data_IF_604442109024
#
_entry.id   IF_604442109024
#
_cell.length_a   1.000
_cell.length_b   1.000
_cell.length_c   1.000
_cell.angle_alpha   90.00
_cell.angle_beta   90.00
_cell.angle_gamma   90.00
#
_symmetry.space_group_name_H-M   'P 1'
#
loop_
_entity.id
_entity.type
_entity.pdbx_description
1 polymer ?
#
# COMPACT_ATOMS: atom_id res chain seq x y z
N UNK A 1 -1.54 -36.21 -1.25
CA UNK A 1 -1.41 -35.57 -2.82
C UNK A 1 -2.62 -34.49 -2.37
N UNK A 2 -1.53 -32.82 -2.54
CA UNK A 2 -2.01 -32.21 -2.20
C UNK A 2 -2.11 -31.42 -3.77
N UNK A 3 -3.22 -30.79 -4.00
CA UNK A 3 -3.56 -29.63 -5.74
C UNK A 3 -3.32 -28.77 -4.91
N UNK A 4 -2.08 -28.45 -5.86
CA UNK A 4 -1.89 -27.00 -6.13
C UNK A 4 -2.42 -26.43 -7.38
N UNK A 5 -3.48 -25.29 -6.68
CA UNK A 5 -3.77 -24.64 -7.96
C UNK A 5 -2.86 -23.29 -8.11
N UNK A 6 -1.77 -23.51 -8.94
CA UNK A 6 -1.08 -22.44 -9.67
C UNK A 6 -1.93 -22.24 -10.61
N UNK A 7 -2.78 -20.82 -10.66
CA UNK A 7 -3.50 -19.80 -11.68
C UNK A 7 -2.69 -19.71 -12.93
N UNK A 8 -2.57 -20.57 -13.66
CA UNK A 8 -2.01 -20.98 -15.02
C UNK A 8 -2.69 -19.46 -16.10
N UNK A 9 -1.84 -18.79 -16.46
CA UNK A 9 -2.67 -18.11 -18.14
C UNK A 9 -1.95 -18.62 -18.91
N UNK A 10 -3.18 -19.69 -19.31
CA UNK A 10 -3.06 -20.39 -20.58
C UNK A 10 -3.13 -18.76 -21.54
N UNK A 11 -2.23 -18.54 -22.42
CA UNK A 11 -2.50 -17.49 -23.85
C UNK A 11 -2.20 -18.61 -24.86
N UNK A 12 -3.38 -19.44 -25.42
CA UNK A 12 -3.21 -19.79 -26.86
C UNK A 12 -3.20 -19.17 -27.76
N UNK A 13 -1.95 -19.76 -28.72
CA UNK A 13 -1.34 -18.90 -29.72
C UNK A 13 -1.89 -20.41 -31.07
N UNK A 14 -2.34 -20.29 -31.74
CA UNK A 14 -2.32 -21.22 -32.84
C UNK A 14 -1.44 -20.32 -33.90
N UNK A 15 -0.05 -21.37 -34.43
CA UNK A 15 0.70 -21.21 -35.34
C UNK A 15 0.65 -22.35 -36.46
N UNK A 16 0.45 -21.67 -37.59
CA UNK A 16 0.36 -23.15 -38.93
C UNK A 16 1.94 -23.43 -39.17
N UNK A 17 2.26 -24.21 -39.44
CA UNK A 17 3.51 -25.44 -39.53
C UNK A 17 4.31 -24.45 -40.52
N UNK A 18 3.72 -23.87 -41.75
CA UNK A 18 4.14 -22.97 -42.76
C UNK A 18 4.83 -21.98 -42.14
N UNK A 19 4.90 -21.45 -41.06
CA UNK A 19 5.38 -20.41 -40.64
C UNK A 19 6.72 -20.13 -39.49
N UNK A 20 6.50 -21.67 -39.46
CA UNK A 20 7.60 -22.07 -38.19
C UNK A 20 8.77 -22.52 -39.31
N UNK A 21 8.53 -22.99 -40.22
CA UNK A 21 9.65 -23.07 -41.17
C UNK A 21 10.51 -22.32 -41.81
N UNK A 22 9.80 -21.48 -41.70
CA UNK A 22 10.64 -20.14 -42.06
C UNK A 22 11.73 -19.55 -41.16
N UNK A 23 12.04 -19.84 -40.07
CA UNK A 23 13.04 -19.41 -38.96
C UNK A 23 13.54 -20.03 -37.94
N UNK A 24 13.39 -21.64 -38.07
CA UNK A 24 13.95 -22.57 -37.10
C UNK A 24 14.44 -23.95 -38.21
N UNK A 25 15.17 -24.52 -37.93
CA UNK A 25 15.78 -26.31 -38.47
C UNK A 25 14.85 -26.83 -37.89
N UNK A 26 14.83 -28.39 -38.35
CA UNK A 26 14.47 -29.03 -38.41
C UNK A 26 14.86 -29.81 -36.35
N UNK A 27 15.43 -30.09 -36.35
CA UNK A 27 16.53 -29.88 -35.12
C UNK A 27 16.12 -29.58 -33.96
N UNK A 28 15.85 -27.62 -33.97
CA UNK A 28 15.35 -26.95 -33.05
C UNK A 28 13.29 -26.79 -32.66
N UNK A 29 12.98 -27.86 -33.78
CA UNK A 29 11.54 -27.70 -33.11
C UNK A 29 11.33 -28.84 -32.46
N UNK A 30 12.33 -29.77 -31.76
CA UNK A 30 11.96 -30.89 -31.14
C UNK A 30 12.27 -30.39 -29.68
N UNK A 31 12.88 -29.35 -28.99
CA UNK A 31 13.79 -29.07 -28.07
C UNK A 31 13.17 -27.46 -27.39
N UNK A 32 12.12 -26.93 -27.82
CA UNK A 32 11.66 -25.65 -27.06
C UNK A 32 10.85 -25.87 -26.06
N UNK A 33 12.04 -26.63 -24.91
CA UNK A 33 11.35 -26.28 -23.29
C UNK A 33 12.24 -25.17 -22.94
N UNK A 34 11.99 -23.85 -23.07
CA UNK A 34 12.72 -22.10 -22.99
C UNK A 34 12.68 -22.09 -21.37
N UNK A 35 13.23 -22.32 -20.61
CA UNK A 35 12.87 -21.64 -19.18
C UNK A 35 13.64 -20.50 -19.34
N UNK A 36 13.10 -19.22 -19.13
CA UNK A 36 13.24 -17.84 -18.94
C UNK A 36 13.31 -17.23 -17.51
N UNK A 37 14.14 -17.07 -16.81
CA UNK A 37 13.88 -16.73 -15.96
C UNK A 37 14.16 -14.64 -15.68
N UNK A 38 13.47 -14.11 -14.98
CA UNK A 38 13.43 -12.78 -15.18
C UNK A 38 12.81 -12.28 -13.50
N UNK A 39 13.96 -11.91 -12.81
CA UNK A 39 13.01 -11.54 -11.62
C UNK A 39 12.27 -12.17 -10.38
N UNK A 40 12.53 -13.70 -10.42
CA UNK A 40 11.68 -14.09 -9.73
C UNK A 40 10.32 -15.01 -10.42
N UNK A 41 10.21 -14.81 -11.52
CA UNK A 41 9.19 -15.14 -12.58
C UNK A 41 9.71 -16.62 -13.60
N UNK A 42 9.81 -17.90 -13.45
CA UNK A 42 9.98 -18.79 -14.54
C UNK A 42 8.77 -18.87 -15.52
N UNK A 43 9.11 -18.65 -16.86
CA UNK A 43 8.30 -19.00 -18.10
C UNK A 43 8.76 -20.28 -18.38
N UNK A 44 7.71 -21.03 -18.41
CA UNK A 44 7.69 -22.67 -19.18
C UNK A 44 6.92 -22.27 -20.15
N UNK A 45 7.55 -22.46 -21.67
CA UNK A 45 6.74 -22.79 -22.49
C UNK A 45 7.11 -24.13 -23.60
N UNK A 46 6.72 -24.57 -23.87
CA UNK A 46 6.42 -26.13 -25.03
C UNK A 46 5.68 -25.57 -25.97
N UNK A 47 6.00 -26.72 -27.01
CA UNK A 47 5.01 -27.09 -28.19
C UNK A 47 5.04 -28.21 -28.22
N UNK A 48 3.41 -28.34 -28.17
CA UNK A 48 2.86 -29.32 -28.15
C UNK A 48 2.52 -30.13 -29.66
N UNK A 49 2.60 -31.15 -30.36
CA UNK A 49 1.68 -31.35 -31.29
C UNK A 49 0.58 -31.65 -31.27
N UNK A 50 -0.09 -30.83 -32.03
CA UNK A 50 -1.62 -31.57 -32.37
C UNK A 50 -1.68 -31.88 -33.78
N UNK A 51 -2.36 -33.13 -33.94
CA UNK A 51 -2.72 -33.53 -35.28
C UNK A 51 -4.94 -33.13 -35.80
N UNK A 52 -4.84 -33.08 -36.44
CA UNK A 52 -6.35 -33.18 -37.01
C UNK A 52 -6.48 -34.58 -36.50
N UNK A 53 -7.66 -34.74 -36.76
CA UNK A 53 -8.67 -35.74 -36.46
C UNK A 53 -8.63 -36.91 -37.47
N UNK A 54 -7.98 -36.25 -38.86
CA UNK A 54 -8.09 -36.77 -40.28
C UNK A 54 -6.42 -36.72 -40.64
N UNK A 55 -5.81 -36.47 -39.94
CA UNK A 55 -4.07 -37.16 -39.79
C UNK A 55 -3.72 -35.71 -41.24
N UNK A 56 -4.64 -34.39 -41.93
CA UNK A 56 -4.22 -33.77 -42.63
C UNK A 56 -3.64 -32.48 -42.35
N UNK A 57 -3.54 -31.94 -41.25
CA UNK A 57 -2.90 -30.62 -41.17
C UNK A 57 -2.24 -30.78 -39.57
N UNK A 58 -1.07 -30.50 -39.54
CA UNK A 58 -0.15 -30.43 -38.29
C UNK A 58 -0.07 -29.22 -37.90
N UNK A 59 -0.71 -28.93 -36.55
CA UNK A 59 -0.84 -27.80 -36.14
C UNK A 59 0.29 -27.76 -34.51
N UNK A 60 1.03 -26.79 -34.35
CA UNK A 60 2.14 -27.18 -32.81
C UNK A 60 0.54 -25.99 -31.78
N UNK A 61 0.64 -26.38 -30.23
CA UNK A 61 0.31 -25.62 -29.54
C UNK A 61 1.43 -25.02 -29.00
N UNK A 62 1.43 -23.76 -28.68
CA UNK A 62 2.73 -23.24 -27.69
C UNK A 62 1.67 -22.49 -26.41
N UNK A 63 2.17 -23.49 -25.52
CA UNK A 63 1.74 -23.07 -24.17
C UNK A 63 2.47 -22.24 -23.38
N UNK A 64 2.27 -21.45 -23.09
CA UNK A 64 3.04 -20.46 -21.95
C UNK A 64 2.69 -20.44 -20.49
N UNK A 65 3.34 -21.40 -19.94
CA UNK A 65 3.06 -21.48 -17.83
C UNK A 65 3.77 -20.72 -17.54
N UNK A 66 3.37 -18.89 -17.10
CA UNK A 66 3.91 -18.40 -16.06
C UNK A 66 4.12 -18.67 -14.82
N UNK A 67 5.26 -19.64 -14.74
CA UNK A 67 5.50 -20.51 -12.90
C UNK A 67 5.97 -19.03 -12.22
N UNK A 68 5.45 -18.34 -11.14
CA UNK A 68 5.75 -17.43 -10.12
C UNK A 68 7.12 -18.01 -9.27
N UNK A 69 8.14 -18.21 -9.28
CA UNK A 69 9.47 -18.46 -8.13
C UNK A 69 9.44 -17.35 -7.17
N UNK A 70 7.94 -17.48 -6.09
CA UNK A 70 8.83 -16.83 -5.09
C UNK A 70 10.13 -17.10 -4.30
N UNK A 71 11.46 -16.60 -4.24
CA UNK A 71 12.32 -17.09 -3.11
C UNK A 71 12.25 -17.26 -1.99
N UNK A 72 10.67 -16.87 -1.25
CA UNK A 72 10.17 -17.53 -0.15
C UNK A 72 8.79 -17.84 -0.09
N UNK A 73 9.43 -19.11 0.03
CA UNK A 73 7.75 -20.40 0.67
C UNK A 73 6.81 -19.45 1.63
N UNK A 74 7.54 -18.50 2.33
CA UNK A 74 6.71 -18.08 3.76
C UNK A 74 6.04 -16.80 3.20
N UNK A 75 6.59 -16.18 2.42
CA UNK A 75 5.95 -15.10 1.40
C UNK A 75 4.82 -15.65 0.58
N UNK A 76 4.94 -16.95 0.03
CA UNK A 76 4.08 -17.48 -1.03
C UNK A 76 2.55 -17.79 0.20
N UNK A 77 3.18 -17.90 1.42
CA UNK A 77 1.97 -18.83 2.06
C UNK A 77 1.09 -17.02 2.42
N UNK A 78 2.07 -16.26 3.04
CA UNK A 78 1.23 -15.11 3.29
C UNK A 78 0.47 -14.50 1.93
N UNK A 79 0.95 -14.31 1.13
CA UNK A 79 -0.09 -14.27 -0.02
C UNK A 79 -1.05 -14.77 -0.43
N UNK A 80 -0.85 -16.38 -0.04
CA UNK A 80 -2.54 -16.89 -0.08
C UNK A 80 -3.26 -16.67 0.38
N UNK A 81 -3.16 -16.31 2.03
CA UNK A 81 -4.16 -15.35 2.81
C UNK A 81 -4.68 -14.72 2.48
N UNK A 82 -3.81 -13.01 2.31
CA UNK A 82 -4.13 -12.26 1.51
C UNK A 82 -5.28 -12.38 -0.26
N UNK A 83 -4.67 -12.88 -0.93
CA UNK A 83 -5.66 -13.86 -2.12
C UNK A 83 -6.65 -14.12 -1.55
N UNK A 84 -7.00 -15.25 -0.71
CA UNK A 84 -8.15 -15.99 0.13
C UNK A 84 -8.76 -15.52 0.33
N UNK A 85 -8.61 -14.14 1.72
CA UNK A 85 -9.46 -12.84 2.19
C UNK A 85 -9.90 -12.11 0.76
N UNK A 86 -9.48 -11.72 0.26
CA UNK A 86 -10.69 -11.09 -1.32
C UNK A 86 -11.95 -12.39 -1.99
N UNK A 87 -11.66 -12.99 -1.37
CA UNK A 87 -12.75 -14.44 -1.60
C UNK A 87 -13.50 -14.70 -0.26
N UNK A 88 -13.00 -13.99 0.94
CA UNK A 88 -13.92 -14.67 1.78
C UNK A 88 -14.73 -13.04 2.90
N UNK A 89 -14.32 -12.25 2.19
CA UNK A 89 -15.02 -11.12 2.39
C UNK A 89 -13.90 -10.00 2.04
N UNK A 90 -14.15 -8.51 1.77
CA UNK A 90 -12.94 -7.81 1.33
C UNK A 90 -12.27 -7.33 2.49
N UNK A 91 -11.52 -8.12 3.01
CA UNK A 91 -10.53 -8.18 4.47
C UNK A 91 -10.62 -7.30 5.44
N UNK A 92 -11.74 -7.56 5.67
CA UNK A 92 -12.31 -7.40 7.03
C UNK A 92 -13.24 -8.02 7.66
N UNK A 93 -13.76 -7.20 9.23
CA UNK A 93 -14.91 -7.77 10.02
C UNK A 93 -16.27 -7.68 9.04
N UNK A 94 -16.27 -7.04 8.11
CA UNK A 94 -17.56 -7.09 7.22
C UNK A 94 -18.03 -9.04 6.32
N UNK A 95 -18.55 -8.95 7.08
CA UNK A 95 -19.72 -10.45 6.84
C UNK A 95 -19.56 -10.04 5.28
N UNK A 96 -19.74 -10.95 4.04
CA UNK A 96 -20.23 -11.00 2.78
C UNK A 96 -21.14 -10.16 2.48
N UNK A 97 -22.19 -10.34 3.01
CA UNK A 97 -23.65 -9.55 2.80
C UNK A 97 -23.40 -8.32 3.18
N UNK A 98 -22.98 -7.58 3.77
CA UNK A 98 -22.85 -6.05 4.42
C UNK A 98 -21.68 -5.50 3.64
N UNK A 99 -21.16 -5.68 2.76
CA UNK A 99 -19.87 -5.18 1.95
C UNK A 99 -20.68 -4.06 1.27
N UNK A 100 -21.54 -4.28 0.39
CA UNK A 100 -22.45 -3.84 -0.67
C UNK A 100 -22.82 -2.27 0.70
N UNK A 101 -22.89 -2.42 1.67
CA UNK A 101 -24.00 -1.61 2.83
C UNK A 101 -22.67 -0.60 2.73
N UNK A 102 -21.61 -0.76 3.30
CA UNK A 102 -20.44 -0.94 3.77
C UNK A 102 -19.88 0.48 2.81
N UNK A 103 -20.14 0.20 1.70
CA UNK A 103 -19.46 1.19 0.40
C UNK A 103 -20.86 2.09 0.63
N UNK A 104 -21.98 1.50 0.07
CA UNK A 104 -23.31 2.63 0.12
C UNK A 104 -22.66 3.62 1.23
N UNK A 105 -22.23 3.61 2.96
CA UNK A 105 -22.09 4.15 3.61
C UNK A 105 -20.69 5.16 3.47
N UNK A 106 -19.76 4.46 3.12
CA UNK A 106 -18.88 4.81 2.75
C UNK A 106 -18.65 5.80 1.65
N UNK A 107 -19.39 5.48 0.68
CA UNK A 107 -19.50 6.91 -0.19
C UNK A 107 -19.89 8.08 0.31
N UNK A 108 -21.19 8.05 0.84
CA UNK A 108 -22.09 9.16 1.12
C UNK A 108 -21.45 10.23 2.07
N UNK A 109 -20.31 9.61 2.76
CA UNK A 109 -19.12 10.62 3.13
C UNK A 109 -18.56 11.61 2.28
N UNK A 110 -18.23 11.31 0.63
CA UNK A 110 -17.86 11.51 -0.34
C UNK A 110 -18.45 12.72 -0.99
N UNK A 111 -19.86 12.69 -0.90
CA UNK A 111 -20.96 13.20 -2.01
C UNK A 111 -20.85 14.23 -2.62
N UNK A 112 -20.74 14.44 -4.04
CA UNK A 112 -20.33 15.33 -4.84
C UNK A 112 -19.42 16.02 -4.42
N UNK A 113 -18.03 15.65 -5.13
CA UNK A 113 -16.62 15.92 -4.83
C UNK A 113 -16.02 16.66 -3.72
N UNK A 114 -16.04 15.98 -2.66
CA UNK A 114 -15.38 16.05 -1.40
C UNK A 114 -16.43 16.21 0.10
N UNK A 115 -17.82 16.33 -0.39
CA UNK A 115 -19.03 15.97 0.16
C UNK A 115 -18.78 17.17 1.80
N UNK A 116 -19.43 17.07 2.94
CA UNK A 116 -19.07 17.86 4.10
C UNK A 116 -18.12 17.70 4.65
N UNK A 117 -16.97 18.29 4.37
CA UNK A 117 -15.71 17.93 5.18
C UNK A 117 -15.98 17.80 6.91
N UNK A 118 -16.86 18.98 7.39
CA UNK A 118 -17.33 18.98 8.71
C UNK A 118 -17.86 17.46 9.63
N UNK A 119 -18.98 17.27 8.32
CA UNK A 119 -19.35 15.71 8.34
C UNK A 119 -18.28 14.54 8.78
N UNK A 120 -17.40 14.46 7.88
CA UNK A 120 -16.23 13.49 7.72
C UNK A 120 -15.25 13.65 8.65
N UNK A 121 -15.10 14.78 9.05
CA UNK A 121 -13.95 15.08 10.70
C UNK A 121 -15.20 14.98 11.68
N UNK A 122 -16.18 14.56 11.81
CA UNK A 122 -16.72 14.33 12.62
C UNK A 122 -16.87 13.17 13.26
N UNK A 123 -16.96 12.24 11.97
CA UNK A 123 -17.48 10.88 11.64
C UNK A 123 -15.70 9.66 11.29
N UNK A 124 -14.74 10.53 11.33
CA UNK A 124 -13.55 10.11 10.64
C UNK A 124 -13.47 8.40 10.85
N UNK A 125 -13.42 8.48 12.68
CA UNK A 125 -13.43 6.97 13.14
C UNK A 125 -14.23 6.00 12.17
N UNK A 126 -15.32 6.37 12.23
CA UNK A 126 -16.07 5.49 11.35
C UNK A 126 -15.53 5.43 9.66
N UNK A 127 -15.57 6.29 9.57
CA UNK A 127 -15.13 6.84 8.15
C UNK A 127 -13.83 5.53 7.39
N UNK A 128 -12.88 5.91 8.51
CA UNK A 128 -11.62 5.44 8.02
C UNK A 128 -11.55 3.58 8.11
N UNK A 129 -12.27 3.36 9.28
CA UNK A 129 -12.58 2.27 9.94
C UNK A 129 -13.03 1.20 8.54
N UNK A 130 -13.90 2.41 7.45
CA UNK A 130 -14.89 1.24 6.89
C UNK A 130 -13.78 1.35 5.87
N UNK A 131 -13.24 2.43 5.47
CA UNK A 131 -12.48 2.42 4.09
C UNK A 131 -11.03 1.20 4.03
N UNK A 132 -10.71 1.26 5.54
CA UNK A 132 -9.74 -0.10 5.86
C UNK A 132 -10.02 -1.30 5.69
N UNK A 133 -11.55 -1.38 6.07
CA UNK A 133 -12.15 -2.98 5.77
C UNK A 133 -12.20 -3.39 4.54
N UNK A 134 -12.35 -2.35 3.69
CA UNK A 134 -12.83 -2.65 2.27
C UNK A 134 -11.94 -2.89 1.50
N UNK A 135 -10.57 -1.91 2.02
CA UNK A 135 -9.76 -1.88 1.14
C UNK A 135 -8.03 -2.50 1.80
N UNK A 136 -7.93 -3.39 2.98
CA UNK A 136 -6.94 -3.72 3.24
C UNK A 136 -5.98 -5.00 2.32
N UNK A 137 -7.27 -5.12 2.31
CA UNK A 137 -6.69 -6.77 1.02
C UNK A 137 -6.30 -6.15 -0.14
N UNK A 138 -6.79 -5.12 -0.90
CA UNK A 138 -6.37 -4.73 -2.13
C UNK A 138 -4.98 -4.07 -1.92
N UNK A 139 -4.58 -3.77 -0.44
CA UNK A 139 -3.37 -2.90 -0.38
C UNK A 139 -2.46 -4.05 -0.46
N UNK A 140 -2.77 -5.18 0.43
CA UNK A 140 -1.80 -5.96 0.87
C UNK A 140 -1.36 -6.81 -0.72
N UNK A 141 -2.62 -7.06 -1.73
CA UNK A 141 -1.93 -7.55 -2.88
C UNK A 141 -1.26 -6.43 -3.49
N UNK A 142 -1.45 -5.51 -3.95
CA UNK A 142 -1.07 -4.41 -4.59
C UNK A 142 0.50 -3.71 -4.17
N UNK A 143 0.58 -3.85 -2.99
CA UNK A 143 1.77 -3.10 -2.29
C UNK A 143 2.95 -3.63 -1.56
N UNK A 144 1.87 -5.10 -0.93
CA UNK A 144 2.82 -5.80 0.03
C UNK A 144 2.06 -5.72 1.18
N UNK A 145 2.99 -5.49 2.29
CA UNK A 145 2.95 -5.09 3.94
C UNK A 145 2.62 -3.69 4.38
N UNK A 146 3.23 -2.71 3.30
CA UNK A 146 3.75 -1.38 3.84
C UNK A 146 3.14 -0.66 2.96
N UNK A 147 2.19 -0.29 2.89
CA UNK A 147 1.16 0.85 2.35
C UNK A 147 2.01 1.95 2.37
N UNK A 148 2.60 2.43 1.64
CA UNK A 148 3.48 4.05 1.84
C UNK A 148 4.05 4.09 0.49
N UNK A 149 4.40 5.23 -0.13
CA UNK A 149 5.02 5.50 -0.87
C UNK A 149 6.63 5.74 -0.16
N UNK A 150 7.23 5.90 -1.30
CA UNK A 150 8.52 6.15 -0.92
C UNK A 150 9.67 7.14 -2.22
N UNK A 151 10.82 7.66 -2.18
CA UNK A 151 11.43 8.76 -3.23
C UNK A 151 12.26 7.44 -3.71
N UNK A 152 12.51 7.50 -5.23
CA UNK A 152 12.82 6.13 -5.90
C UNK A 152 14.00 6.36 -6.39
N UNK A 153 15.38 5.55 -6.29
CA UNK A 153 16.58 5.70 -7.41
C UNK A 153 16.14 4.87 -8.90
N UNK A 154 17.30 5.36 -9.79
CA UNK A 154 16.82 4.61 -11.10
C UNK A 154 17.68 3.62 -10.65
N UNK A 155 17.27 2.59 -11.17
CA UNK A 155 17.50 1.02 -11.04
C UNK A 155 16.77 0.30 -9.67
N UNK A 156 15.92 1.29 -8.88
CA UNK A 156 15.98 0.55 -7.76
C UNK A 156 14.38 0.07 -7.71
N UNK A 157 13.59 -1.39 -7.49
CA UNK A 157 12.21 -2.19 -7.03
C UNK A 157 11.66 -0.94 -6.16
N UNK A 158 10.46 -1.41 -6.55
CA UNK A 158 9.68 -0.36 -5.33
C UNK A 158 9.85 -0.53 -3.87
N UNK A 159 9.63 -1.80 -3.63
CA UNK A 159 10.10 -2.94 -2.18
C UNK A 159 11.20 -2.31 -1.59
N UNK A 160 12.36 -2.11 -2.44
CA UNK A 160 14.09 -1.81 -2.14
C UNK A 160 13.56 -0.30 -1.68
N UNK A 161 13.01 0.96 -2.79
CA UNK A 161 12.81 1.91 -1.97
C UNK A 161 12.01 2.39 -1.07
N UNK A 162 10.92 1.36 -0.62
CA UNK A 162 10.31 1.32 0.47
C UNK A 162 11.14 1.24 1.60
N UNK A 163 11.67 -0.16 1.68
CA UNK A 163 12.32 -0.51 2.68
C UNK A 163 13.35 0.23 3.17
N UNK A 164 13.85 1.03 2.53
CA UNK A 164 15.26 2.14 2.27
C UNK A 164 14.40 3.61 3.22
N UNK A 165 13.44 4.14 2.47
CA UNK A 165 12.65 4.91 2.96
C UNK A 165 12.13 4.75 4.77
N UNK A 166 11.53 3.66 5.12
CA UNK A 166 11.38 2.84 6.54
C UNK A 166 12.96 3.49 7.42
N UNK A 167 13.92 2.03 6.58
CA UNK A 167 15.29 2.90 7.24
C UNK A 167 15.71 4.44 7.20
N UNK A 168 15.53 5.54 6.31
CA UNK A 168 16.09 6.69 6.64
C UNK A 168 15.45 7.02 7.54
N UNK A 169 14.05 6.75 8.09
CA UNK A 169 13.23 7.48 9.19
C UNK A 169 13.98 6.71 10.43
N UNK A 170 13.96 5.40 10.81
CA UNK A 170 15.01 5.59 11.83
C UNK A 170 16.21 5.88 12.08
N UNK A 171 16.70 6.05 11.20
CA UNK A 171 18.19 6.96 11.00
C UNK A 171 17.82 8.50 11.80
N UNK A 172 16.77 8.85 10.79
CA UNK A 172 16.95 10.76 11.13
C UNK A 172 16.28 10.85 12.71
N UNK A 173 15.51 9.40 13.46
CA UNK A 173 15.00 9.84 14.96
C UNK A 173 16.14 9.45 15.35
N UNK A 174 17.44 8.69 15.04
CA UNK A 174 18.61 8.08 15.51
C UNK A 174 18.29 7.10 16.31
N UNK A 175 17.29 5.86 16.00
CA UNK A 175 16.94 4.58 17.04
C UNK A 175 18.29 3.69 17.27
N UNK A 176 18.09 3.31 18.46
CA UNK A 176 19.41 2.81 19.07
C UNK A 176 18.62 1.92 19.64
N UNK A 177 19.39 0.10 19.59
CA UNK A 177 18.74 -0.93 20.60
C UNK A 177 18.35 -0.97 21.42
N UNK A 178 16.90 -1.26 21.77
CA UNK A 178 16.40 -1.86 23.14
C UNK A 178 15.48 -0.10 23.54
N UNK A 179 15.15 0.32 22.85
CA UNK A 179 15.00 1.79 23.12
C UNK A 179 12.98 1.54 22.51
N UNK A 180 12.15 2.08 23.28
CA UNK A 180 10.86 1.54 23.15
C UNK A 180 10.12 2.39 22.10
N UNK A 181 10.15 2.45 21.26
CA UNK A 181 9.14 2.89 19.98
C UNK A 181 7.88 2.96 20.11
N UNK A 182 6.75 3.74 19.20
CA UNK A 182 5.82 3.77 18.91
C UNK A 182 5.54 4.32 17.45
N UNK A 183 4.87 3.24 17.09
CA UNK A 183 4.25 3.26 15.34
C UNK A 183 2.91 3.51 15.07
N UNK A 184 2.88 5.04 14.93
CA UNK A 184 1.32 5.71 14.76
C UNK A 184 0.83 5.40 13.66
N UNK A 185 -0.37 4.81 13.73
CA UNK A 185 -1.18 4.36 12.45
C UNK A 185 -0.40 3.35 11.96
N UNK A 186 0.39 2.11 12.40
CA UNK A 186 0.50 1.13 11.87
C UNK A 186 0.09 0.22 10.65
N UNK A 187 -0.89 0.23 10.50
CA UNK A 187 -1.69 -0.39 9.41
C UNK A 187 -1.27 -2.21 9.91
N UNK A 188 -1.28 -2.77 9.23
CA UNK A 188 -0.89 -4.85 9.09
C UNK A 188 0.89 -4.71 9.27
N UNK A 189 1.20 -3.39 10.19
CA UNK A 189 2.91 -3.44 10.58
C UNK A 189 4.17 -4.27 9.79
N UNK A 190 4.06 -3.71 8.66
CA UNK A 190 5.25 -3.41 7.57
C UNK A 190 6.28 -2.77 7.95
N UNK A 191 5.87 -1.54 7.63
CA UNK A 191 7.02 -1.18 8.69
C UNK A 191 7.85 -0.94 9.99
N UNK A 192 6.60 -1.38 10.73
CA UNK A 192 6.77 -1.62 11.91
C UNK A 192 7.83 -3.07 12.49
N UNK A 193 8.16 -4.15 11.50
CA UNK A 193 8.83 -5.18 11.38
C UNK A 193 10.03 -4.81 11.19
N UNK A 194 9.86 -3.70 9.77
CA UNK A 194 11.37 -3.72 9.40
C UNK A 194 12.19 -2.55 9.96
N UNK A 195 11.71 -1.56 10.66
CA UNK A 195 12.45 -1.15 11.83
C UNK A 195 12.94 -1.57 12.65
N UNK A 196 11.79 -2.05 13.30
CA UNK A 196 12.18 -3.08 14.36
C UNK A 196 13.77 -4.05 14.11
N UNK A 197 13.58 -4.47 13.19
CA UNK A 197 15.05 -5.54 12.93
C UNK A 197 16.33 -4.73 12.58
N UNK A 198 16.03 -3.81 11.81
CA UNK A 198 17.11 -2.36 11.18
C UNK A 198 17.34 -1.89 12.32
N UNK A 199 17.06 -1.26 13.34
CA UNK A 199 17.34 -0.71 14.52
C UNK A 199 17.02 -1.59 16.41
N UNK A 200 16.96 -3.08 15.96
CA UNK A 200 17.22 -3.48 16.39
C UNK A 200 16.05 -2.93 18.47
N UNK A 201 14.79 -2.18 18.01
CA UNK A 201 14.12 -1.46 18.97
C UNK A 201 13.13 -2.58 19.12
N UNK A 202 12.66 -2.04 20.63
CA UNK A 202 11.13 -2.76 20.27
C UNK A 202 10.19 -1.73 20.10
N UNK A 203 8.93 -2.48 19.22
CA UNK A 203 8.24 -1.13 18.36
C UNK A 203 6.81 -1.63 19.03
N UNK A 204 6.08 -0.26 19.25
CA UNK A 204 4.22 -0.58 19.41
C UNK A 204 3.88 -0.11 18.51
N UNK A 205 2.87 -1.05 17.55
CA UNK A 205 1.97 0.01 16.16
C UNK A 205 1.21 0.20 17.15
N UNK A 206 0.26 1.46 16.91
CA UNK A 206 -1.05 1.61 17.40
C UNK A 206 -2.18 1.93 16.09
N UNK A 207 -3.00 1.41 15.88
CA UNK A 207 -4.32 1.43 15.09
C UNK A 207 -5.78 1.18 15.78
N UNK A 208 -6.51 1.99 14.89
CA UNK A 208 -7.78 1.91 15.26
C UNK A 208 -8.46 0.75 14.09
N UNK A 209 -7.89 0.31 13.35
CA UNK A 209 -8.45 -0.75 12.38
C UNK A 209 -8.12 -2.40 13.44
N UNK A 210 -9.65 -2.94 13.70
CA UNK A 210 -9.40 -4.27 14.58
C UNK A 210 -8.76 -5.87 13.43
N UNK A 211 -9.07 -5.04 12.01
CA UNK A 211 -8.58 -6.35 11.52
C UNK A 211 -7.33 -5.90 11.08
N UNK A 212 -6.73 -4.91 10.65
CA UNK A 212 -5.21 -4.57 10.23
C UNK A 212 -4.49 -5.08 11.27
N UNK A 213 -5.01 -4.80 13.21
CA UNK A 213 -4.11 -5.56 13.94
C UNK A 213 -4.24 -6.98 13.88
N UNK A 214 -5.19 -7.47 13.83
CA UNK A 214 -5.70 -9.00 13.92
C UNK A 214 -4.77 -9.55 12.71
N UNK A 215 -4.51 -9.23 11.30
CA UNK A 215 -3.31 -9.54 10.59
C UNK A 215 -1.97 -8.94 10.83
N UNK A 216 -1.52 -8.15 11.72
CA UNK A 216 -0.63 -7.60 12.04
C UNK A 216 0.05 -8.64 13.03
N UNK A 217 -0.54 -9.22 13.37
CA UNK A 217 -0.06 -9.97 14.80
C UNK A 217 0.16 -11.65 14.49
N UNK A 218 -0.70 -11.88 13.01
CA UNK A 218 -0.70 -12.81 12.39
C UNK A 218 0.46 -13.22 11.73
N UNK A 219 1.37 -11.93 11.42
CA UNK A 219 2.07 -11.76 10.34
C UNK A 219 3.69 -11.61 11.35
N UNK A 220 3.47 -11.07 12.43
CA UNK A 220 4.51 -10.86 13.38
C UNK A 220 4.79 -12.53 14.03
N UNK A 221 3.61 -13.18 13.85
CA UNK A 221 4.18 -14.58 14.74
C UNK A 221 4.66 -15.26 13.52
N UNK A 222 4.01 -15.18 12.49
CA UNK A 222 4.92 -15.92 10.98
C UNK A 222 6.24 -15.33 10.72
N UNK A 223 6.59 -14.59 11.10
CA UNK A 223 8.19 -13.78 11.09
C UNK A 223 9.30 -14.13 12.16
N UNK A 224 8.49 -14.39 13.31
CA UNK A 224 8.96 -14.56 14.63
C UNK A 224 9.31 -13.12 15.63
N UNK A 225 8.62 -12.29 14.94
CA UNK A 225 9.00 -10.95 15.59
C UNK A 225 8.19 -10.67 17.24
N UNK A 226 7.05 -11.36 17.77
CA UNK A 226 6.13 -11.28 18.61
C UNK A 226 6.91 -10.50 20.26
N UNK A 227 7.99 -11.17 20.44
CA UNK A 227 9.15 -10.41 21.55
C UNK A 227 9.41 -9.04 21.23
N UNK A 228 9.33 -8.59 20.38
CA UNK A 228 10.18 -7.04 20.05
C UNK A 228 8.58 -6.34 19.05
N UNK A 229 7.57 -6.62 19.13
CA UNK A 229 6.66 -5.93 18.43
C UNK A 229 5.34 -6.27 18.17
N UNK A 230 4.17 -5.68 18.93
CA UNK A 230 3.18 -5.58 19.47
C UNK A 230 2.60 -4.21 18.92
N UNK A 231 1.36 -4.55 19.50
CA UNK A 231 0.16 -3.98 18.34
C UNK A 231 -0.85 -3.86 19.56
N UNK A 232 -1.53 -2.60 19.46
CA UNK A 232 -2.37 -1.62 20.54
C UNK A 232 -3.52 -1.29 19.59
N UNK A 233 -4.67 -1.70 19.62
CA UNK A 233 -6.04 -1.04 19.22
C UNK A 233 -6.71 0.34 19.89
N UNK A 234 -6.27 1.49 19.51
CA UNK A 234 -6.68 2.57 19.91
C UNK A 234 -6.80 3.34 18.76
N UNK A 235 -7.29 4.73 19.34
CA UNK A 235 -7.53 6.04 18.97
C UNK A 235 -6.54 7.11 18.84
N UNK A 236 -5.37 7.08 17.94
CA UNK A 236 -4.13 7.93 17.98
C UNK A 236 -4.64 9.46 18.52
N UNK A 237 -6.13 9.79 18.64
CA UNK A 237 -6.54 11.39 19.05
C UNK A 237 -6.98 11.32 20.55
N UNK A 238 -6.57 9.89 21.32
CA UNK A 238 -6.39 9.37 22.64
C UNK A 238 -5.59 8.18 22.82
N UNK A 239 -4.60 8.24 22.90
CA UNK A 239 -3.59 7.40 23.20
C UNK A 239 -3.91 6.48 24.36
N UNK A 240 -3.72 5.52 24.57
CA UNK A 240 -4.22 4.90 25.99
C UNK A 240 -2.05 4.73 26.87
N UNK A 241 -1.82 4.93 26.36
CA UNK A 241 -0.08 5.10 27.14
C UNK A 241 -0.09 6.01 28.23
N UNK A 242 0.60 5.93 29.21
CA UNK A 242 0.55 7.06 30.22
C UNK A 242 2.00 8.22 29.52
N UNK A 243 1.95 9.42 30.28
CA UNK A 243 2.97 10.37 29.51
C UNK A 243 4.56 9.53 29.26
N UNK A 244 4.89 10.24 28.60
CA UNK A 244 6.52 10.10 28.81
C UNK A 244 6.70 8.42 28.39
N UNK A 245 6.22 8.02 27.67
CA UNK A 245 6.40 6.66 27.84
C UNK A 245 7.40 5.86 26.35
N UNK A 246 7.67 6.59 25.54
CA UNK A 246 8.31 6.08 24.04
C UNK A 246 10.04 7.19 23.85
N UNK A 247 10.49 6.46 23.55
CA UNK A 247 11.62 6.95 23.48
C UNK A 247 11.81 7.29 21.95
N UNK A 248 11.21 6.96 21.11
CA UNK A 248 10.75 7.71 19.84
C UNK A 248 9.50 7.94 19.45
N UNK A 249 8.97 8.32 18.57
CA UNK A 249 7.63 8.00 17.83
C UNK A 249 7.84 8.21 16.44
N UNK A 250 6.79 7.47 15.41
CA UNK A 250 6.78 7.84 14.38
C UNK A 250 5.73 7.40 13.92
N UNK A 251 5.49 7.84 12.57
CA UNK A 251 4.03 8.03 11.83
C UNK A 251 4.52 8.08 10.34
N UNK A 252 3.96 6.79 9.59
CA UNK A 252 4.06 7.03 8.06
C UNK A 252 2.93 6.95 7.28
N UNK A 253 2.57 7.78 6.41
CA UNK A 253 1.55 8.58 5.78
C UNK A 253 0.02 7.65 7.01
N UNK A 254 0.05 8.11 8.20
CA UNK A 254 -0.95 7.77 8.62
C UNK A 254 -1.99 9.16 9.49
N UNK A 255 -0.82 10.29 10.07
CA UNK A 255 -1.44 11.38 10.79
C UNK A 255 -2.49 12.34 9.68
N UNK A 256 -2.40 11.80 8.59
CA UNK A 256 -3.52 12.32 7.40
C UNK A 256 -4.91 12.11 7.75
N UNK A 257 -4.94 10.99 7.96
CA UNK A 257 -6.47 10.61 8.62
C UNK A 257 -7.19 11.62 10.05
N UNK A 258 -5.81 12.03 10.51
CA UNK A 258 -6.57 12.84 11.67
C UNK A 258 -7.21 13.93 11.31
N UNK A 259 -8.67 14.06 12.52
CA UNK A 259 -9.29 15.34 12.06
C UNK A 259 -9.18 16.43 11.93
N UNK A 260 -8.33 16.09 13.71
CA UNK A 260 -7.64 17.54 14.42
C UNK A 260 -5.86 17.07 13.94
N UNK A 261 -5.03 17.84 13.11
CA UNK A 261 -4.01 17.53 13.48
C UNK A 261 -3.20 17.79 14.79
N UNK A 262 -3.40 19.11 15.17
CA UNK A 262 -3.17 19.75 16.95
C UNK A 262 -3.06 18.93 18.02
N UNK A 263 -4.30 18.22 17.85
CA UNK A 263 -5.02 17.52 18.90
C UNK A 263 -3.93 16.09 18.74
N UNK A 264 -4.53 15.68 17.80
CA UNK A 264 -3.16 14.04 17.72
C UNK A 264 -1.65 14.71 17.84
N UNK A 265 -1.23 15.58 17.42
CA UNK A 265 0.13 15.99 17.77
C UNK A 265 0.39 16.41 19.03
N UNK A 266 -0.77 16.65 19.56
CA UNK A 266 -0.56 16.94 21.22
C UNK A 266 -0.66 15.44 22.05
N UNK A 267 -1.21 14.51 21.54
CA UNK A 267 -1.30 13.45 22.11
C UNK A 267 0.17 12.41 21.72
N UNK A 268 0.83 12.56 20.50
CA UNK A 268 1.95 12.39 20.27
C UNK A 268 3.36 12.98 21.46
N UNK A 269 2.96 14.21 21.48
CA UNK A 269 3.70 14.91 22.43
C UNK A 269 4.01 14.38 23.99
N UNK A 270 2.45 14.20 24.32
CA UNK A 270 2.35 13.92 25.58
C UNK A 270 2.74 12.38 25.82
N UNK A 271 2.64 11.48 25.04
CA UNK A 271 3.35 10.05 25.49
C UNK A 271 4.85 10.26 24.78
N UNK A 272 5.61 10.97 24.53
CA UNK A 272 6.74 10.74 23.93
C UNK A 272 8.08 11.21 25.20
N UNK A 273 8.92 11.37 25.45
CA UNK A 273 9.59 11.10 26.46
C UNK A 273 10.02 12.76 26.35
N UNK A 274 10.89 13.81 26.93
CA UNK A 274 11.10 14.76 26.90
C UNK A 274 12.62 14.69 26.33
N UNK A 275 12.99 15.61 25.57
CA UNK A 275 14.14 15.60 24.63
C UNK A 275 13.89 14.71 23.53
N UNK A 276 13.19 13.57 23.10
CA UNK A 276 12.94 12.89 22.16
C UNK A 276 12.62 13.60 20.72
N UNK A 277 12.86 12.56 19.95
CA UNK A 277 11.86 13.66 18.54
C UNK A 277 10.87 12.11 17.93
N UNK A 278 10.02 12.96 17.53
CA UNK A 278 9.09 12.59 16.78
C UNK A 278 8.99 12.63 14.83
N UNK A 279 9.21 11.71 14.08
CA UNK A 279 9.25 11.61 12.92
C UNK A 279 7.84 10.93 12.13
N UNK A 280 7.66 11.75 10.71
CA UNK A 280 6.55 11.08 10.20
C UNK A 280 7.01 11.78 8.75
N UNK A 281 6.67 10.86 7.58
CA UNK A 281 6.01 11.43 5.91
C UNK A 281 4.79 11.27 5.98
N UNK A 282 4.26 12.61 6.05
CA UNK A 282 2.98 12.91 5.53
C UNK A 282 2.69 13.67 4.62
N UNK A 283 0.82 12.90 4.22
CA UNK A 283 -0.04 13.60 2.55
C UNK A 283 -0.16 14.76 2.76
N UNK A 284 0.37 16.11 1.86
CA UNK A 284 0.04 17.53 2.03
C UNK A 284 -0.32 17.68 0.69
N UNK A 285 -1.17 18.68 0.74
CA UNK A 285 -0.85 19.63 -0.24
C UNK A 285 0.18 20.36 -0.52
N UNK A 286 0.77 20.80 -1.43
CA UNK A 286 1.96 21.69 -1.58
C UNK A 286 1.56 23.13 -1.58
N UNK A 287 2.94 23.90 -1.58
CA UNK A 287 2.12 25.55 -1.66
C UNK A 287 1.53 25.61 -3.40
N UNK A 288 2.27 24.56 -4.30
CA UNK A 288 1.49 25.03 -5.89
C UNK A 288 -0.15 24.67 -5.83
N UNK A 289 -0.40 24.58 -4.44
CA UNK A 289 -2.32 23.87 -4.70
C UNK A 289 -2.82 25.44 -4.69
N UNK A 290 -3.58 25.96 -5.28
CA UNK A 290 -4.60 26.62 -5.27
C UNK A 290 -6.47 26.17 -5.32
N UNK A 291 -6.35 26.78 -4.06
CA UNK A 291 -7.47 26.17 -3.62
C UNK A 291 -8.98 26.82 -4.55
N UNK A 292 -8.76 28.14 -5.21
CA UNK A 292 -9.96 28.56 -5.65
C UNK A 292 -9.94 28.11 -7.93
N UNK A 293 -8.66 26.89 -7.83
CA UNK A 293 -8.73 26.40 -9.00
C UNK A 293 -9.46 24.88 -8.79
N UNK A 294 -10.23 25.11 -9.69
CA UNK A 294 -11.81 23.62 -9.86
C UNK A 294 -10.74 22.41 -10.01
N UNK A 295 -9.76 21.97 -11.03
CA UNK A 295 -9.46 20.87 -11.34
C UNK A 295 -8.19 20.59 -10.06
N UNK A 296 -7.83 21.46 -9.76
CA UNK A 296 -6.89 21.04 -8.14
C UNK A 296 -8.20 20.86 -6.88
N UNK A 297 -8.98 21.44 -6.93
CA UNK A 297 -9.84 20.62 -5.88
C UNK A 297 -10.69 19.57 -6.25
N UNK A 298 -10.63 19.72 -7.56
CA UNK A 298 -11.32 17.89 -8.06
C UNK A 298 -10.19 16.97 -7.84
N UNK A 299 -8.69 17.04 -8.06
CA UNK A 299 -8.14 16.31 -7.50
C UNK A 299 -7.69 15.84 -6.13
N UNK A 300 -7.83 17.09 -5.58
CA UNK A 300 -8.00 17.05 -3.95
C UNK A 300 -9.28 16.05 -3.35
N UNK A 301 -10.42 16.46 -4.31
CA UNK A 301 -11.33 15.65 -3.82
C UNK A 301 -11.20 13.48 -4.01
N UNK A 302 -10.78 13.87 -5.45
CA UNK A 302 -10.44 12.24 -6.04
C UNK A 302 -9.43 11.12 -5.02
N UNK A 303 -8.55 12.39 -4.63
CA UNK A 303 -7.65 11.33 -3.55
C UNK A 303 -8.39 11.10 -1.83
N UNK A 304 -8.69 12.54 -1.57
CA UNK A 304 -10.08 12.04 -0.10
C UNK A 304 -10.46 10.46 -0.56
N UNK A 305 -11.68 10.57 -1.00
CA UNK A 305 -12.45 9.70 -1.20
C UNK A 305 -11.88 8.19 -1.78
N UNK A 306 -10.40 8.44 -2.71
CA UNK A 306 -10.11 7.03 -3.05
C UNK A 306 -8.80 6.84 -1.60
N UNK A 307 -8.69 7.71 -0.75
CA UNK A 307 -7.81 7.13 0.53
C UNK A 307 -8.34 7.41 1.76
N UNK A 308 -9.71 7.19 1.81
CA UNK A 308 -10.43 7.32 3.11
C UNK A 308 -9.80 8.50 4.10
N UNK A 309 -9.49 9.96 3.46
CA UNK A 309 -9.20 11.45 4.27
C UNK A 309 -10.00 11.72 4.66
N UNK A 310 -10.28 12.67 5.62
CA UNK A 310 -11.17 13.33 5.85
C UNK A 310 -10.93 15.28 5.09
N UNK A 311 -9.80 15.16 4.74
CA UNK A 311 -9.26 16.71 4.56
C UNK A 311 -7.69 16.63 4.19
N UNK A 312 -7.13 16.87 3.37
CA UNK A 312 -5.50 17.00 2.76
C UNK A 312 -5.49 17.70 3.12
N UNK A 313 -4.55 18.09 4.52
CA UNK A 313 -3.79 19.19 5.06
C UNK A 313 -2.19 20.05 3.82
N UNK A 314 -2.29 21.58 3.91
CA UNK A 314 -1.09 22.03 3.58
C UNK A 314 0.21 21.60 4.33
N UNK A 315 1.51 21.48 3.72
CA UNK A 315 2.39 21.36 4.52
C UNK A 315 2.91 22.40 5.69
N UNK A 316 2.33 23.68 5.14
CA UNK A 316 3.00 24.75 6.20
C UNK A 316 1.83 24.47 7.10
N UNK A 317 0.22 24.21 7.14
CA UNK A 317 -0.71 23.47 8.50
C UNK A 317 0.02 22.92 9.27
N UNK A 318 0.89 21.56 8.64
CA UNK A 318 1.56 20.82 9.46
C UNK A 318 2.13 20.95 10.26
N UNK A 319 3.20 21.22 9.83
CA UNK A 319 4.16 22.64 10.36
C UNK A 319 3.48 23.56 11.38
N UNK A 320 2.62 24.16 11.49
CA UNK A 320 2.07 24.81 12.18
C UNK A 320 1.27 24.04 13.53
N UNK A 321 0.60 23.27 13.09
CA UNK A 321 0.31 21.89 13.93
C UNK A 321 1.17 21.53 14.97
N UNK A 322 2.32 21.01 14.65
CA UNK A 322 3.01 20.79 15.44
C UNK A 322 4.21 21.67 16.81
N UNK A 323 4.32 22.98 16.17
CA UNK A 323 4.60 24.13 16.90
C UNK A 323 3.06 24.22 17.91
N UNK A 324 2.29 24.57 17.56
CA UNK A 324 0.74 24.53 18.63
C UNK A 324 1.12 23.58 19.24
N UNK A 325 1.16 21.99 18.94
CA UNK A 325 1.45 21.08 19.73
C UNK A 325 2.38 21.16 21.01
N UNK A 326 3.63 22.03 20.70
CA UNK A 326 4.48 22.09 21.39
C UNK A 326 6.06 21.58 21.01
N UNK A 327 5.88 20.93 19.54
CA UNK A 327 6.97 20.39 18.99
C UNK A 327 8.14 21.70 18.55
N UNK A 328 9.52 21.32 18.89
CA UNK A 328 10.19 22.06 17.91
C UNK A 328 10.78 21.29 16.81
N UNK A 329 10.73 22.36 15.44
CA UNK A 329 10.63 21.55 14.10
C UNK A 329 12.38 21.49 13.91
N UNK A 330 12.81 20.17 14.05
CA UNK A 330 14.48 20.30 13.82
C UNK A 330 14.67 20.19 12.38
N UNK A 331 14.29 19.59 11.86
CA UNK A 331 13.98 19.45 10.26
C UNK A 331 13.05 18.92 9.02
N UNK A 332 12.58 19.93 7.90
CA UNK A 332 11.34 19.51 7.03
C UNK A 332 11.80 19.37 5.88
N UNK A 333 11.60 18.55 4.96
CA UNK A 333 11.64 18.59 3.57
C UNK A 333 10.41 17.86 2.98
N UNK A 334 9.79 18.37 1.77
CA UNK A 334 9.35 17.29 0.75
C UNK A 334 10.42 16.42 -0.19
N UNK A 335 10.45 15.44 0.52
CA UNK A 335 11.24 14.14 -0.16
C UNK A 335 10.89 13.73 -1.77
N UNK A 336 10.06 13.98 -2.32
CA UNK A 336 9.23 14.00 -3.54
C UNK A 336 9.92 15.07 -4.44
N UNK A 337 10.64 16.19 -4.14
CA UNK A 337 11.34 17.46 -5.21
C UNK A 337 12.13 16.92 -4.80
N UNK A 338 13.33 16.60 -6.28
CA UNK A 338 14.38 16.61 -6.65
C UNK A 338 14.35 14.56 -6.86
N UNK A 339 13.71 13.90 -6.32
CA UNK A 339 13.91 12.65 -6.44
C UNK A 339 14.02 12.20 -8.63
N UNK A 340 14.99 11.30 -8.43
CA UNK A 340 15.36 11.10 -10.03
C UNK A 340 14.25 9.91 -10.51
N UNK A 341 13.30 9.95 -10.02
CA UNK A 341 11.79 9.27 -10.41
C UNK A 341 10.96 9.35 -9.50
N UNK A 342 9.53 9.66 -10.29
CA UNK A 342 9.07 10.49 -9.80
C UNK A 342 7.74 9.36 -8.86
N UNK A 343 7.44 9.70 -7.65
CA UNK A 343 7.00 8.67 -6.68
C UNK A 343 6.09 8.19 -7.24
N UNK A 344 4.61 8.63 -7.88
CA UNK A 344 3.72 8.43 -8.67
C UNK A 344 3.69 7.12 -9.71
N UNK A 345 5.27 7.46 -9.98
CA UNK A 345 5.25 6.12 -11.28
C UNK A 345 4.97 4.80 -11.31
N UNK A 346 5.13 4.20 -10.34
CA UNK A 346 4.17 2.58 -10.20
C UNK A 346 2.51 2.97 -10.93
N UNK A 347 1.95 3.78 -10.25
CA UNK A 347 0.78 3.88 -10.69
C UNK A 347 0.48 4.78 -11.97
N UNK A 348 1.33 5.41 -12.92
CA UNK A 348 1.03 5.92 -14.17
C UNK A 348 1.05 4.97 -15.02
N UNK A 349 -0.35 5.37 -16.14
CA UNK A 349 -0.33 4.31 -16.96
C UNK A 349 0.44 4.41 -18.35
N UNK A 350 1.45 5.44 -18.29
CA UNK A 350 2.81 5.37 -19.53
C UNK A 350 4.02 4.28 -18.69
N UNK A 351 3.83 3.93 -17.59
CA UNK A 351 4.58 3.19 -17.24
C UNK A 351 4.18 1.62 -16.96
N UNK A 352 5.52 0.93 -17.52
CA UNK A 352 5.85 -0.88 -17.27
C UNK A 352 6.47 -0.97 -16.49
N UNK A 353 6.48 -1.73 -15.64
CA UNK A 353 7.36 -2.39 -14.52
C UNK A 353 6.74 -3.69 -13.79
N UNK A 354 7.74 -5.07 -14.52
CA UNK A 354 7.79 -6.35 -13.60
C UNK A 354 7.52 -6.26 -12.22
N UNK A 355 8.67 -5.95 -11.43
CA UNK A 355 8.37 -5.90 -10.21
C UNK A 355 7.36 -5.17 -9.43
N UNK A 356 6.65 -4.09 -9.97
CA UNK A 356 5.34 -3.50 -9.30
C UNK A 356 3.96 -4.19 -10.55
N UNK A 357 4.25 -5.08 -11.33
CA UNK A 357 2.89 -5.16 -12.37
C UNK A 357 1.89 -4.82 -11.94
N UNK A 358 1.25 -5.13 -10.88
CA UNK A 358 0.18 -5.21 -9.97
C UNK A 358 -0.46 -3.78 -10.05
N UNK A 359 0.46 -2.96 -9.65
CA UNK A 359 0.03 -1.39 -9.68
C UNK A 359 -0.10 -0.92 -11.85
N UNK A 360 0.39 -1.51 -12.08
CA UNK A 360 0.92 -0.86 -13.69
C UNK A 360 -0.47 -1.30 -14.26
N UNK A 361 -1.12 -0.22 -15.34
CA UNK A 361 -2.07 0.46 -15.84
C UNK A 361 -2.39 -1.41 -16.43
N UNK A 362 -1.58 -2.28 -16.92
CA UNK A 362 -2.32 -3.42 -16.99
C UNK A 362 -2.47 -4.65 -16.08
N UNK A 363 -1.46 -4.70 -15.01
CA UNK A 363 -1.96 -5.50 -13.91
C UNK A 363 -3.38 -4.69 -12.62
N UNK A 364 -3.77 -3.45 -12.78
CA UNK A 364 -5.13 -2.78 -12.82
C UNK A 364 -6.08 -2.96 -13.68
N UNK A 365 -5.73 -3.28 -14.72
CA UNK A 365 -7.09 -3.78 -16.11
C UNK A 365 -7.06 -5.31 -15.48
N UNK A 366 -6.11 -6.21 -15.43
CA UNK A 366 -6.42 -7.22 -14.72
C UNK A 366 -7.40 -8.03 -13.71
N UNK A 367 -6.81 -6.83 -12.42
CA UNK A 367 -7.10 -7.15 -11.17
C UNK A 367 -8.57 -6.52 -11.15
N UNK A 368 -8.81 -5.73 -12.33
CA UNK A 368 -10.74 -5.34 -12.32
C UNK A 368 -11.34 -5.86 -13.16
N UNK A 369 -11.01 -6.99 -13.71
CA UNK A 369 -11.64 -7.64 -14.45
C UNK A 369 -11.71 -9.03 -13.48
N UNK A 370 -10.84 -9.62 -13.23
CA UNK A 370 -11.05 -10.67 -12.18
C UNK A 370 -11.64 -10.35 -10.56
N UNK A 371 -11.80 -8.78 -10.32
CA UNK A 371 -12.84 -8.52 -9.25
C UNK A 371 -14.13 -9.13 -9.89
N UNK A 372 -14.37 -8.01 -11.14
CA UNK A 372 -15.46 -8.18 -11.90
C UNK A 372 -16.38 -9.73 -11.53
N UNK A 373 -15.65 -11.07 -12.30
CA UNK A 373 -16.11 -12.38 -12.75
C UNK A 373 -16.14 -13.00 -11.23
N UNK A 374 -15.29 -12.58 -10.05
CA UNK A 374 -15.18 -13.20 -8.87
C UNK A 374 -17.10 -12.86 -8.42
N UNK A 375 -17.09 -11.47 -8.99
CA UNK A 375 -18.84 -10.77 -8.31
C UNK A 375 -19.48 -11.64 -8.86
N UNK A 376 -19.39 -11.87 -10.10
CA UNK A 376 -20.51 -11.97 -11.29
C UNK A 376 -20.98 -13.90 -10.84
N UNK A 377 -19.77 -14.84 -10.23
CA UNK A 377 -19.70 -16.04 -9.99
C UNK A 377 -20.26 -16.17 -8.30
N UNK A 378 -20.26 -14.92 -7.92
CA UNK A 378 -20.57 -14.79 -6.49
C UNK A 378 -19.35 -15.29 -5.37
N UNK A 379 -18.31 -15.47 -5.81
CA UNK A 379 -16.88 -15.78 -5.16
C UNK A 379 -16.22 -14.09 -3.98
N UNK A 380 -16.79 -13.24 -5.17
CA UNK A 380 -16.09 -12.02 -4.46
C UNK A 380 -17.60 -11.43 -3.76
N UNK A 381 -17.88 -10.41 -2.95
CA UNK A 381 -19.00 -9.63 -2.37
C UNK A 381 -19.45 -8.80 -3.21
N UNK A 382 -20.95 -8.71 -2.89
CA UNK A 382 -21.55 -7.40 -3.89
C UNK A 382 -20.68 -6.18 -3.39
N UNK A 383 -20.50 -5.46 -4.12
CA UNK A 383 -19.89 -3.93 -3.98
C UNK A 383 -18.34 -3.85 -4.69
N UNK A 384 -17.81 -5.37 -4.18
CA UNK A 384 -16.06 -5.27 -4.62
C UNK A 384 -15.45 -4.61 -6.04
N UNK A 385 -16.64 -4.37 -7.17
CA UNK A 385 -16.24 -3.25 -8.06
C UNK A 385 -16.11 -2.00 -7.78
N UNK A 386 -16.89 -1.76 -7.03
CA UNK A 386 -17.08 -0.30 -6.36
C UNK A 386 -15.82 0.29 -6.03
N UNK A 387 -15.30 -0.96 -4.65
CA UNK A 387 -13.70 -0.76 -4.31
C UNK A 387 -13.16 -0.12 -5.35
N UNK A 388 -13.17 -1.34 -5.89
CA UNK A 388 -12.39 -1.57 -7.14
C UNK A 388 -12.38 0.18 -8.10
N UNK A 389 -13.54 0.65 -8.02
CA UNK A 389 -12.93 2.11 -8.92
C UNK A 389 -12.86 3.12 -8.07
N UNK A 390 -13.12 3.37 -7.06
CA UNK A 390 -12.59 4.50 -6.31
C UNK A 390 -11.23 4.43 -6.00
N UNK A 391 -10.81 2.97 -5.93
CA UNK A 391 -9.37 3.03 -5.99
C UNK A 391 -8.46 3.27 -7.31
N UNK A 392 -9.03 2.88 -8.20
CA UNK A 392 -8.47 3.39 -9.97
C UNK A 392 -8.74 4.76 -9.49
N UNK A 393 -9.77 5.89 -9.34
CA UNK A 393 -9.92 7.29 -9.26
C UNK A 393 -9.05 7.85 -7.90
N UNK A 394 -8.70 6.75 -7.14
CA UNK A 394 -7.47 7.54 -6.13
C UNK A 394 -6.00 7.70 -6.88
N UNK A 395 -5.58 6.49 -7.30
CA UNK A 395 -4.74 6.15 -8.54
C UNK A 395 -4.87 7.14 -9.48
N UNK A 396 -5.57 7.79 -10.01
CA UNK A 396 -5.77 8.57 -11.16
C UNK A 396 -5.31 10.19 -11.21
N UNK A 397 -6.02 10.76 -9.83
CA UNK A 397 -5.62 11.44 -8.87
C UNK A 397 -4.22 11.54 -8.21
N UNK A 398 -3.85 11.06 -7.08
CA UNK A 398 -2.32 10.71 -7.18
C UNK A 398 -1.65 10.97 -8.39
N UNK A 399 -1.53 10.38 -9.41
CA UNK A 399 -0.82 10.47 -10.42
C UNK A 399 -1.13 12.17 -11.03
N UNK A 400 -2.52 12.26 -11.16
CA UNK A 400 -2.88 13.91 -11.28
C UNK A 400 -1.83 14.94 -10.59
N UNK A 401 -2.24 15.08 -9.19
CA UNK A 401 -1.40 15.52 -8.15
C UNK A 401 -0.16 15.45 -7.68
N UNK A 402 0.73 14.49 -8.02
CA UNK A 402 1.83 14.20 -8.46
C UNK A 402 2.48 14.79 -9.65
N UNK A 403 1.85 15.24 -10.91
CA UNK A 403 2.53 15.22 -12.05
C UNK A 403 2.10 17.28 -11.99
N UNK A 404 1.00 17.92 -11.55
CA UNK A 404 1.01 19.04 -11.02
C UNK A 404 1.89 19.69 -9.87
N UNK A 405 2.36 19.18 -9.39
CA UNK A 405 3.39 19.12 -8.23
C UNK A 405 2.36 19.87 -6.90
N UNK A 406 0.57 19.53 -7.06
CA UNK A 406 0.35 20.22 -5.95
C UNK A 406 0.18 19.40 -5.10
N UNK A 407 0.22 17.68 -5.29
CA UNK A 407 0.09 16.92 -3.76
C UNK A 407 1.46 16.28 -3.82
N UNK A 408 1.89 16.03 -2.56
CA UNK A 408 3.16 14.89 -1.95
C UNK A 408 2.90 13.81 -1.22
N UNK A 409 3.20 12.55 -1.31
CA UNK A 409 3.30 11.82 0.25
C UNK A 409 4.24 11.71 0.93
N UNK A 410 5.04 12.23 0.66
CA UNK A 410 6.50 12.43 0.72
C UNK A 410 6.89 13.75 1.75
N UNK A 411 6.01 13.86 2.47
CA UNK A 411 6.74 15.35 3.46
C UNK A 411 6.85 15.16 4.30
N UNK A 412 8.51 15.40 4.70
CA UNK A 412 9.13 14.60 5.89
C UNK A 412 9.06 15.94 7.07
N UNK A 413 9.18 15.23 8.32
CA UNK A 413 9.53 16.08 9.39
C UNK A 413 10.06 15.49 10.57
N UNK A 414 11.30 16.38 11.12
CA UNK A 414 11.42 15.70 12.18
C UNK A 414 11.27 16.85 13.38
N UNK A 415 10.64 16.66 14.58
CA UNK A 415 10.44 17.09 15.95
C UNK A 415 11.02 16.72 17.01
N UNK A 416 11.23 17.36 17.87
CA UNK A 416 12.10 17.37 19.30
C UNK A 416 10.58 18.06 20.48
N UNK A 417 10.08 17.15 21.23
CA UNK A 417 9.61 17.66 22.17
C UNK A 417 10.79 18.17 23.38
N UNK A 418 10.83 19.30 23.46
CA UNK A 418 11.60 19.92 23.96
C UNK A 418 12.19 19.74 25.81
N UNK A 419 13.35 19.30 26.47
CA UNK A 419 13.76 19.31 27.71
C UNK A 419 12.61 19.83 28.47
N UNK A 420 12.19 19.13 29.79
CA UNK A 420 11.57 19.29 30.83
C UNK A 420 12.60 20.70 31.30
N UNK A 421 12.65 22.13 30.94
CA UNK A 421 13.57 22.29 32.30
C UNK A 421 13.28 21.99 33.72
N UNK A 422 14.24 21.21 34.13
CA UNK A 422 14.02 20.70 35.26
C UNK A 422 14.53 22.04 36.64
N UNK A 423 13.46 23.01 36.68
CA UNK A 423 13.41 23.91 37.89
C UNK A 423 13.81 23.22 39.28
#
# INVERSE_FOLDING_TARGET
>A
MVFLFAKSFVGMLFVEERSLRRSLSSSELTACVGLVFVEGVALVGGLERVDDWRGTKRSYFLYLEVVFFLEDWELLEMSKAGALDLASGLGGKIEKDDVLSAVDKYEKYHVCYGGDEEERKANYTDMVNKYYDLVTSFYEYGWGESFHFAPRWKGESLRESIKRHEHFLALQLGLKPKQKVLDVGCGIGGPLREIARFSSTSVTGLNNNEYQISRGKALNSIVGVDQTCNFVKADFMKMPFPDNTFDAVYAIEATCHAPDAVGCYKEIFRVLKPGQCFAAYEWCMTDSFDPNNQEHQKIKGEIEIGDGLPDIRLTRQCLEALKMAGFEVIREKDLAVGSPVPWYLPLDKSHFSLSSFRLTAMGRFITKNMVMALEYVGLAPKGSQRVQLFLEQAAEGLVAGGKKEIFTPLYFFLARKPQSDVL
#
